data_IF_327032822363
#
_entry.id   IF_327032822363
#
_cell.length_a   1.000
_cell.length_b   1.000
_cell.length_c   1.000
_cell.angle_alpha   90.00
_cell.angle_beta   90.00
_cell.angle_gamma   90.00
#
_symmetry.space_group_name_H-M   'P 1'
#
loop_
_entity.id
_entity.type
_entity.pdbx_description
1 polymer ?
#
# COMPACT_ATOMS: atom_id res chain seq x y z
N UNK A 1 -11.08 -16.35 39.10
CA UNK A 1 -9.19 -16.32 39.40
C UNK A 1 -8.69 -17.43 38.76
N UNK A 2 -8.03 -15.96 37.96
CA UNK A 2 -6.48 -16.64 37.04
C UNK A 2 -5.29 -17.34 38.31
N UNK A 3 -5.19 -18.62 37.89
CA UNK A 3 -4.48 -19.23 38.86
C UNK A 3 -3.18 -18.79 39.37
N UNK A 4 -2.22 -17.97 38.08
CA UNK A 4 -1.30 -17.25 38.26
C UNK A 4 -1.33 -16.04 39.43
N UNK A 5 -2.29 -15.14 39.93
CA UNK A 5 -2.60 -15.01 40.74
C UNK A 5 -2.46 -15.18 42.42
N UNK A 6 -2.82 -16.53 42.54
CA UNK A 6 -2.50 -17.06 43.55
C UNK A 6 -1.55 -18.18 43.93
N UNK A 7 -1.08 -18.21 42.85
CA UNK A 7 0.47 -18.68 43.13
C UNK A 7 1.53 -17.77 43.25
N UNK A 8 1.54 -16.34 43.27
CA UNK A 8 2.41 -15.32 43.53
C UNK A 8 2.14 -14.09 44.49
N UNK A 9 0.49 -14.86 45.51
CA UNK A 9 0.60 -13.81 46.33
C UNK A 9 -0.37 -12.54 45.95
N UNK A 10 -0.63 -12.09 44.73
CA UNK A 10 -0.80 -10.72 44.38
C UNK A 10 -1.95 -11.06 44.86
N UNK A 11 -2.18 -9.51 45.71
CA UNK A 11 -3.43 -9.29 46.07
C UNK A 11 -3.87 -8.34 44.89
N UNK A 12 -5.05 -9.46 44.65
CA UNK A 12 -5.76 -8.32 43.50
C UNK A 12 -6.31 -7.14 43.82
N UNK A 13 -5.65 -5.72 43.54
CA UNK A 13 -6.12 -4.68 43.87
C UNK A 13 -7.29 -4.61 43.02
N UNK A 14 -8.80 -4.53 43.49
CA UNK A 14 -10.36 -4.90 43.08
C UNK A 14 -10.62 -2.93 43.13
N UNK A 15 -9.46 -2.28 42.34
CA UNK A 15 -9.92 -0.60 41.71
C UNK A 15 -11.29 -1.16 40.60
N UNK A 16 -12.53 -1.10 41.23
CA UNK A 16 -13.16 -0.89 39.69
C UNK A 16 -12.95 -0.11 38.56
N UNK A 17 -12.05 -0.27 38.04
CA UNK A 17 -12.30 0.44 36.29
C UNK A 17 -12.91 0.20 36.06
N UNK A 18 -13.92 1.66 36.13
CA UNK A 18 -15.12 1.26 35.31
C UNK A 18 -14.77 0.80 33.76
N UNK A 19 -15.79 0.45 33.18
CA UNK A 19 -15.91 0.35 31.87
C UNK A 19 -15.02 1.38 31.16
N UNK A 20 -13.62 0.97 30.70
CA UNK A 20 -13.32 1.72 30.14
C UNK A 20 -13.55 1.91 27.86
N UNK A 21 -14.27 3.23 27.60
CA UNK A 21 -14.94 3.19 26.60
C UNK A 21 -14.18 3.05 25.14
N UNK A 22 -12.90 2.92 25.57
CA UNK A 22 -11.42 2.61 24.78
C UNK A 22 -10.81 0.93 24.86
N UNK A 23 -10.54 0.39 23.72
CA UNK A 23 -10.10 -0.99 23.65
C UNK A 23 -8.46 -0.47 24.33
N UNK A 24 -7.70 -1.79 24.53
CA UNK A 24 -6.55 -1.76 24.69
C UNK A 24 -5.82 -1.76 23.62
N UNK A 25 -4.22 -1.10 23.52
CA UNK A 25 -3.80 -1.34 22.07
C UNK A 25 -2.33 -1.80 22.12
N UNK A 26 -2.36 -2.91 23.39
CA UNK A 26 -1.53 -3.68 23.45
C UNK A 26 -0.89 -4.77 22.02
N UNK A 27 -1.86 -5.19 21.81
CA UNK A 27 -1.63 -5.63 20.40
C UNK A 27 -1.27 -5.15 18.98
N UNK A 28 -1.34 -3.63 18.86
CA UNK A 28 -0.99 -2.64 18.10
C UNK A 28 0.23 -2.36 18.45
N UNK A 29 0.88 -2.23 19.92
CA UNK A 29 2.11 -2.21 19.70
C UNK A 29 2.99 -3.20 19.94
N UNK A 30 2.28 -4.81 20.03
CA UNK A 30 3.33 -6.26 19.50
C UNK A 30 3.12 -6.17 18.30
N UNK A 31 2.45 -5.86 17.19
CA UNK A 31 2.62 -6.01 15.95
C UNK A 31 3.37 -4.96 15.16
N UNK A 32 3.34 -3.26 16.29
CA UNK A 32 4.09 -2.82 16.05
C UNK A 32 5.99 -2.39 15.77
N UNK A 33 6.09 -3.33 17.17
CA UNK A 33 7.47 -3.91 17.52
C UNK A 33 8.17 -4.93 16.40
N UNK A 34 7.14 -5.75 15.77
CA UNK A 34 7.67 -6.86 14.62
C UNK A 34 8.22 -6.11 13.38
N UNK A 35 7.43 -4.82 13.10
CA UNK A 35 7.92 -4.19 11.85
C UNK A 35 8.71 -3.16 11.68
N UNK A 36 8.41 -2.58 13.17
CA UNK A 36 10.03 -1.61 13.61
C UNK A 36 11.17 -2.33 13.14
N UNK A 37 12.30 -1.49 12.07
CA UNK A 37 12.97 -1.78 11.57
C UNK A 37 14.32 -0.91 11.66
N UNK A 38 14.18 0.29 12.51
CA UNK A 38 15.05 0.70 13.37
C UNK A 38 15.38 0.32 14.71
N UNK A 39 16.68 0.48 14.88
CA UNK A 39 17.25 0.27 16.11
C UNK A 39 16.39 0.34 17.59
N UNK A 40 15.68 -0.13 18.33
CA UNK A 40 14.92 -0.26 18.98
C UNK A 40 15.87 1.27 20.33
N UNK A 41 14.83 2.25 20.37
CA UNK A 41 15.07 3.34 21.08
C UNK A 41 15.23 2.72 22.64
N UNK A 42 13.99 1.85 23.26
CA UNK A 42 13.67 1.52 24.46
C UNK A 42 15.41 0.81 24.64
N UNK A 43 15.79 -0.47 23.53
CA UNK A 43 16.36 -1.22 24.02
C UNK A 43 17.57 -1.25 22.79
N UNK A 44 18.79 -1.02 23.21
CA UNK A 44 19.62 -0.83 22.40
C UNK A 44 20.11 -2.54 21.85
N UNK A 45 20.02 -3.42 22.63
CA UNK A 45 20.11 -4.89 22.59
C UNK A 45 19.29 -5.31 21.60
N UNK A 46 18.10 -4.92 21.59
CA UNK A 46 16.72 -5.57 20.74
C UNK A 46 17.64 -4.90 19.38
N UNK A 47 17.92 -6.00 18.30
CA UNK A 47 18.25 -5.86 17.02
C UNK A 47 17.64 -6.95 16.46
N UNK A 48 17.13 -6.34 15.01
CA UNK A 48 16.42 -7.21 14.48
C UNK A 48 17.59 -8.39 13.85
N UNK A 49 17.45 -9.52 13.75
CA UNK A 49 18.14 -10.65 13.22
C UNK A 49 18.59 -10.00 11.85
N UNK A 50 18.14 -9.51 10.82
CA UNK A 50 18.10 -8.93 9.74
C UNK A 50 18.58 -7.50 9.49
N UNK A 51 19.63 -6.33 9.88
CA UNK A 51 19.62 -5.42 9.61
C UNK A 51 18.81 -4.90 8.17
N UNK A 52 18.67 -5.36 7.32
CA UNK A 52 18.46 -4.80 6.33
C UNK A 52 17.01 -5.53 5.94
N UNK A 53 16.46 -6.26 6.63
CA UNK A 53 15.14 -6.83 6.14
C UNK A 53 14.05 -5.36 6.24
N UNK A 54 13.56 -5.20 5.27
CA UNK A 54 11.93 -4.66 5.44
C UNK A 54 10.56 -5.31 6.16
N UNK A 55 9.98 -4.63 6.30
CA UNK A 55 8.40 -5.67 6.90
C UNK A 55 7.71 -5.89 5.50
N UNK A 56 7.13 -7.10 5.87
CA UNK A 56 6.11 -7.66 4.87
C UNK A 56 5.14 -6.58 4.61
N UNK A 57 4.03 -6.32 3.61
CA UNK A 57 3.41 -5.65 2.97
C UNK A 57 2.04 -6.05 3.94
N UNK A 58 1.97 -7.18 4.41
CA UNK A 58 1.03 -7.79 4.79
C UNK A 58 1.05 -7.67 6.72
N UNK A 59 2.23 -7.06 7.47
CA UNK A 59 2.51 -7.21 8.65
C UNK A 59 2.18 -5.19 8.54
N UNK A 60 2.87 -4.53 7.40
CA UNK A 60 2.81 -3.55 7.78
C UNK A 60 1.02 -2.97 8.01
N UNK A 61 -0.16 -3.49 6.87
CA UNK A 61 -1.20 -3.30 6.66
C UNK A 61 -1.66 -4.17 8.30
N UNK A 62 -1.41 -5.00 8.72
CA UNK A 62 -1.95 -5.22 9.97
C UNK A 62 -1.76 -4.25 10.95
N UNK A 63 -0.90 -3.75 11.17
CA UNK A 63 -0.78 -2.92 12.34
C UNK A 63 -1.42 -1.31 11.69
N UNK A 64 -1.89 -1.10 10.37
CA UNK A 64 -2.66 -0.42 10.45
C UNK A 64 -4.41 -0.38 10.48
N UNK A 65 -4.50 -1.67 9.89
CA UNK A 65 -6.37 -2.42 10.52
C UNK A 65 -6.25 -2.39 12.05
N UNK A 66 -5.18 -2.54 12.99
CA UNK A 66 -5.76 -2.51 14.31
C UNK A 66 -5.64 -0.77 15.26
N UNK A 67 -5.15 -0.25 13.86
CA UNK A 67 -5.21 1.55 14.19
C UNK A 67 -7.12 1.69 13.97
N UNK A 68 -7.08 1.47 12.83
CA UNK A 68 -8.47 1.51 11.91
C UNK A 68 -9.45 1.12 12.90
N UNK A 69 -9.42 0.07 13.68
CA UNK A 69 -10.15 -0.78 14.22
C UNK A 69 -10.62 0.23 15.69
N UNK A 70 -9.65 0.34 16.23
CA UNK A 70 -9.58 1.31 17.47
C UNK A 70 -10.78 2.49 16.73
N UNK A 71 -10.36 3.52 16.04
CA UNK A 71 -10.58 4.92 15.64
C UNK A 71 -12.06 4.31 15.48
N UNK A 72 -12.39 3.47 14.35
CA UNK A 72 -13.91 2.42 14.26
C UNK A 72 -14.71 2.54 15.39
N UNK A 73 -13.70 2.02 16.81
CA UNK A 73 -14.62 2.01 17.89
C UNK A 73 -15.06 2.73 18.50
N UNK A 74 -14.03 4.14 18.47
CA UNK A 74 -14.22 5.34 18.56
C UNK A 74 -15.35 5.93 18.30
N UNK A 75 -15.55 5.81 16.83
CA UNK A 75 -16.15 6.08 16.00
C UNK A 75 -18.00 5.88 16.52
N UNK A 76 -18.01 4.52 17.06
CA UNK A 76 -18.86 3.93 17.44
C UNK A 76 -20.01 4.46 18.86
N UNK A 77 -18.88 4.43 19.75
CA UNK A 77 -19.05 4.66 20.88
C UNK A 77 -19.50 5.56 21.42
N UNK A 78 -19.06 6.92 21.00
CA UNK A 78 -19.24 8.26 21.19
C UNK A 78 -20.70 8.83 20.38
N UNK A 79 -21.69 8.61 21.41
CA UNK A 79 -23.16 9.23 20.37
C UNK A 79 -23.13 10.82 20.78
N UNK A 80 -22.47 10.96 21.89
CA UNK A 80 -22.68 12.39 22.55
C UNK A 80 -21.78 13.91 21.72
N UNK A 81 -20.87 13.15 20.92
CA UNK A 81 -19.59 14.38 20.59
C UNK A 81 -19.76 13.77 18.87
N UNK A 82 -20.09 13.06 18.42
CA UNK A 82 -20.62 12.65 17.26
C UNK A 82 -20.57 13.65 16.48
N UNK A 83 -20.94 14.85 16.43
CA UNK A 83 -20.85 16.37 15.38
C UNK A 83 -19.40 16.74 15.56
N UNK A 84 -19.17 16.96 16.39
CA UNK A 84 -17.39 17.34 16.36
C UNK A 84 -16.54 16.64 16.00
N UNK A 85 -16.36 15.11 16.50
CA UNK A 85 -14.98 14.45 16.38
C UNK A 85 -15.36 13.65 14.88
N UNK A 86 -16.33 13.09 14.77
CA UNK A 86 -17.09 12.09 13.36
C UNK A 86 -16.06 12.52 12.75
N UNK A 87 -16.11 13.80 11.89
CA UNK A 87 -15.37 14.38 10.60
C UNK A 87 -13.75 14.17 10.64
N UNK A 88 -13.72 14.67 11.79
CA UNK A 88 -12.04 14.48 12.21
C UNK A 88 -11.92 12.92 11.73
N UNK A 89 -12.49 11.65 12.85
CA UNK A 89 -12.30 10.30 12.66
C UNK A 89 -12.49 9.74 11.11
N UNK A 90 -13.62 10.18 10.28
CA UNK A 90 -13.57 9.79 9.18
C UNK A 90 -12.35 9.78 8.48
N UNK A 91 -11.80 10.88 8.30
CA UNK A 91 -11.00 11.50 7.59
C UNK A 91 -9.60 11.18 8.13
N UNK A 92 -9.70 10.41 9.24
CA UNK A 92 -8.28 10.10 9.37
C UNK A 92 -8.51 8.23 9.08
N UNK A 93 -9.85 7.80 9.37
CA UNK A 93 -9.95 6.34 8.96
C UNK A 93 -10.18 5.74 7.15
N UNK A 94 -10.56 7.23 6.98
CA UNK A 94 -10.03 7.26 5.14
C UNK A 94 -8.75 6.95 4.48
N UNK A 95 -7.60 8.15 5.62
CA UNK A 95 -6.45 7.98 5.07
C UNK A 95 -5.48 6.91 5.94
N UNK A 96 -6.11 5.79 6.57
CA UNK A 96 -5.51 4.71 6.74
C UNK A 96 -5.81 3.62 6.17
N UNK A 97 -7.31 3.35 5.82
CA UNK A 97 -7.47 2.61 4.56
C UNK A 97 -6.91 2.58 3.04
N UNK A 98 -6.65 3.85 2.55
CA UNK A 98 -5.46 4.05 1.55
C UNK A 98 -4.40 3.29 2.15
N UNK A 99 -3.80 3.67 3.47
CA UNK A 99 -2.60 2.99 4.12
C UNK A 99 -2.16 1.11 4.08
N UNK A 100 -3.80 0.86 3.93
CA UNK A 100 -4.20 -0.31 3.93
C UNK A 100 -4.06 -1.15 3.00
N UNK A 101 -4.89 -0.76 1.57
CA UNK A 101 -4.30 -0.52 0.37
C UNK A 101 -3.32 -0.89 -0.48
N UNK A 102 -2.62 0.13 -0.19
CA UNK A 102 -1.38 0.60 -0.30
C UNK A 102 -0.43 1.11 0.67
N UNK A 103 0.09 -0.10 1.15
CA UNK A 103 0.95 -0.66 2.49
C UNK A 103 2.64 0.29 2.39
N UNK A 104 2.75 1.46 3.13
CA UNK A 104 4.22 1.64 3.23
C UNK A 104 5.07 0.48 3.37
N UNK A 105 6.28 0.95 2.53
CA UNK A 105 6.96 -0.26 3.04
C UNK A 105 7.77 0.52 4.04
N UNK A 106 7.82 0.93 4.84
CA UNK A 106 8.41 1.22 6.11
C UNK A 106 7.59 2.00 7.07
N UNK A 107 7.76 1.97 8.21
CA UNK A 107 7.04 2.77 9.17
C UNK A 107 7.51 4.26 9.50
N UNK A 108 7.89 5.44 8.80
CA UNK A 108 8.48 6.48 8.99
C UNK A 108 7.15 7.37 10.40
N UNK A 109 6.64 6.68 11.28
CA UNK A 109 6.28 7.56 12.46
C UNK A 109 7.84 7.61 13.55
N UNK A 110 6.98 8.61 14.75
CA UNK A 110 7.70 9.31 15.46
C UNK A 110 8.13 7.85 16.49
N UNK A 111 9.36 7.81 16.96
CA UNK A 111 9.90 6.89 17.65
C UNK A 111 8.97 6.84 19.41
N UNK A 112 9.00 5.84 20.11
CA UNK A 112 8.62 5.91 21.38
C UNK A 112 9.44 6.74 22.36
N UNK A 113 10.72 6.81 22.44
CA UNK A 113 11.48 8.21 23.18
C UNK A 113 11.12 9.10 22.73
N UNK A 114 10.53 9.80 21.50
CA UNK A 114 9.94 11.00 20.70
C UNK A 114 8.71 11.24 21.77
N UNK A 115 7.37 10.08 22.08
CA UNK A 115 6.53 10.12 22.34
C UNK A 115 6.54 10.47 23.80
N UNK A 116 7.63 9.89 24.69
CA UNK A 116 8.12 9.91 26.43
C UNK A 116 8.64 11.48 26.61
N UNK A 117 8.91 11.73 25.40
CA UNK A 117 9.71 13.51 25.57
C UNK A 117 8.46 14.74 25.14
N UNK A 118 7.42 14.27 24.69
CA UNK A 118 6.02 15.60 24.27
C UNK A 118 5.96 16.27 25.31
N UNK A 119 5.70 17.28 25.37
CA UNK A 119 5.46 18.51 25.77
C UNK A 119 4.21 17.82 26.64
N UNK A 120 4.03 18.16 28.35
CA UNK A 120 2.17 17.42 28.89
C UNK A 120 1.77 18.63 29.37
N UNK A 121 0.60 18.49 29.48
CA UNK A 121 -0.30 19.94 29.82
C UNK A 121 -0.37 19.53 31.52
N UNK A 122 -0.81 20.07 31.85
CA UNK A 122 -1.19 20.05 34.09
C UNK A 122 -2.58 20.00 33.84
N UNK A 123 -3.26 19.22 34.15
CA UNK A 123 -4.71 19.11 34.79
C UNK A 123 -5.20 20.44 34.93
N UNK A 124 -4.26 21.06 35.47
CA UNK A 124 -5.12 22.77 36.44
C UNK A 124 -5.21 23.56 35.37
N UNK A 125 -4.49 23.65 34.43
CA UNK A 125 -4.31 24.45 33.27
C UNK A 125 -5.11 24.30 32.06
N UNK A 126 -6.19 23.50 32.16
CA UNK A 126 -6.80 23.09 31.13
C UNK A 126 -8.67 23.16 32.05
N UNK A 127 -9.22 23.45 30.53
CA UNK A 127 -10.39 24.03 31.22
C UNK A 127 -11.03 23.07 31.01
N UNK A 128 -12.07 23.02 31.65
CA UNK A 128 -13.39 21.78 32.45
C UNK A 128 -13.72 21.34 31.17
N UNK A 129 -14.53 22.16 30.30
CA UNK A 129 -14.65 21.66 28.58
C UNK A 129 -14.26 21.38 27.97
N UNK A 130 -12.82 21.48 27.68
CA UNK A 130 -12.14 20.66 27.31
C UNK A 130 -11.59 19.47 26.57
N UNK A 131 -12.06 18.91 25.38
CA UNK A 131 -12.07 17.89 25.14
C UNK A 131 -10.60 16.94 24.29
N UNK A 132 -10.57 16.06 24.22
CA UNK A 132 -9.72 15.20 23.27
C UNK A 132 -10.56 15.21 21.67
N UNK A 133 -9.62 15.65 20.51
CA UNK A 133 -10.26 15.81 19.13
C UNK A 133 -10.45 14.38 18.67
N UNK A 134 -9.98 13.66 19.36
CA UNK A 134 -9.98 12.22 18.64
C UNK A 134 -11.12 11.81 19.39
N UNK A 135 -10.99 11.44 20.33
CA UNK A 135 -12.30 10.40 21.38
C UNK A 135 -13.37 11.45 21.63
N UNK A 136 -13.25 12.40 21.77
CA UNK A 136 -14.44 13.49 22.09
C UNK A 136 -14.78 13.60 23.71
N UNK A 137 -13.94 13.02 24.41
CA UNK A 137 -13.49 12.86 26.11
C UNK A 137 -13.40 14.01 26.66
N UNK A 138 -13.60 14.77 27.19
CA UNK A 138 -13.05 15.46 28.19
C UNK A 138 -11.79 15.04 29.25
N UNK A 139 -10.64 16.00 29.28
CA UNK A 139 -9.69 15.55 29.73
C UNK A 139 -9.76 15.65 31.29
N UNK A 140 -10.69 16.25 31.88
CA UNK A 140 -11.00 15.87 33.58
C UNK A 140 -11.74 15.16 33.90
N UNK A 141 -12.44 14.50 32.80
CA UNK A 141 -13.49 13.34 32.84
C UNK A 141 -12.57 12.07 33.29
N UNK A 142 -11.70 12.19 32.94
CA UNK A 142 -10.65 10.69 32.81
C UNK A 142 -9.57 11.22 33.87
N UNK A 143 -9.67 10.26 35.09
CA UNK A 143 -8.75 10.60 35.82
C UNK A 143 -7.13 10.23 35.78
N UNK A 144 -7.26 9.85 35.03
CA UNK A 144 -5.30 8.92 33.83
C UNK A 144 -5.39 9.49 32.99
N UNK A 145 -5.69 10.39 32.79
CA UNK A 145 -5.57 11.13 31.18
C UNK A 145 -4.34 12.18 31.07
N UNK A 146 -3.88 11.65 30.42
CA UNK A 146 -2.29 11.93 30.16
C UNK A 146 -2.38 12.76 28.63
N UNK A 147 -2.69 14.58 29.18
CA UNK A 147 -3.23 15.11 27.90
C UNK A 147 -1.06 15.66 27.73
N UNK A 148 -0.99 15.74 26.26
CA UNK A 148 -0.11 16.45 25.52
C UNK A 148 -0.22 17.67 24.39
N UNK A 149 0.74 18.26 24.15
CA UNK A 149 0.70 19.59 23.03
C UNK A 149 1.44 19.02 22.22
N UNK A 150 1.37 19.01 20.57
CA UNK A 150 2.02 18.61 19.46
C UNK A 150 2.83 19.90 18.97
N UNK A 151 4.15 19.90 19.08
CA UNK A 151 4.89 21.53 18.21
C UNK A 151 4.35 21.85 17.21
N UNK A 152 3.46 21.11 16.75
CA UNK A 152 2.86 22.07 15.76
C UNK A 152 1.74 23.31 15.67
N UNK A 153 1.37 23.12 17.31
CA UNK A 153 0.35 23.95 17.06
C UNK A 153 0.00 24.16 18.70
N UNK A 154 -0.22 25.34 19.79
CA UNK A 154 -0.42 24.75 20.92
C UNK A 154 -2.27 24.93 21.21
N UNK A 155 -2.60 24.88 20.22
CA UNK A 155 -4.20 24.07 20.07
C UNK A 155 -4.04 22.62 19.96
N UNK A 156 -3.15 22.27 19.43
CA UNK A 156 -3.13 20.74 19.41
C UNK A 156 -2.91 19.86 20.58
N UNK A 157 -3.88 19.88 21.47
CA UNK A 157 -3.81 18.91 22.49
C UNK A 157 -4.48 17.52 22.83
N UNK A 158 -4.11 16.57 23.06
CA UNK A 158 -4.95 15.11 22.86
C UNK A 158 -4.21 14.20 23.84
N UNK A 159 -5.11 13.68 24.58
CA UNK A 159 -4.58 12.54 25.14
C UNK A 159 -3.78 11.40 24.35
N UNK A 160 -2.34 10.93 25.26
CA UNK A 160 -1.55 10.52 24.38
C UNK A 160 -1.69 9.29 24.41
N UNK A 161 -2.87 8.77 25.14
CA UNK A 161 -2.77 6.97 24.55
C UNK A 161 -3.52 6.96 22.79
N UNK A 162 -4.43 8.05 22.43
CA UNK A 162 -5.17 8.66 21.42
C UNK A 162 -4.23 9.11 20.34
N UNK A 163 -3.41 9.72 20.45
CA UNK A 163 -2.91 10.01 19.51
C UNK A 163 -1.24 9.52 19.27
N UNK A 164 -1.00 8.64 20.37
CA UNK A 164 -0.04 8.03 20.33
C UNK A 164 0.59 6.97 19.24
N UNK A 165 -0.60 6.03 18.79
CA UNK A 165 -0.86 5.20 18.00
C UNK A 165 -0.72 5.94 16.61
N UNK A 166 -1.21 6.83 15.93
CA UNK A 166 -0.97 7.83 15.05
C UNK A 166 0.13 8.23 15.00
N UNK A 167 0.70 8.95 15.74
CA UNK A 167 2.70 9.36 15.62
C UNK A 167 2.97 7.84 15.34
N UNK A 168 3.22 6.91 16.07
CA UNK A 168 3.77 6.15 15.73
C UNK A 168 4.25 5.02 13.71
N UNK A 169 2.71 5.31 13.94
CA UNK A 169 2.15 5.01 12.48
C UNK A 169 2.75 6.16 10.98
N UNK A 170 2.18 7.10 11.75
CA UNK A 170 2.49 8.15 10.51
C UNK A 170 3.51 9.60 10.98
N UNK A 171 3.51 9.70 12.18
CA UNK A 171 4.46 10.69 12.71
C UNK A 171 4.03 12.37 12.59
N UNK A 172 3.17 12.50 11.98
CA UNK A 172 2.48 13.89 11.76
C UNK A 172 1.36 14.28 12.36
N UNK A 173 0.72 15.41 12.63
CA UNK A 173 -0.46 15.61 13.73
C UNK A 173 -1.24 15.40 13.09
N UNK A 174 -2.49 15.04 13.51
CA UNK A 174 -3.99 14.39 13.18
C UNK A 174 -4.75 15.49 12.18
N UNK A 175 -4.83 17.05 13.12
CA UNK A 175 -5.68 18.11 12.81
C UNK A 175 -4.62 19.08 11.11
N UNK A 176 -3.58 18.26 11.38
CA UNK A 176 -2.79 19.80 10.82
C UNK A 176 -2.18 19.31 9.49
N UNK A 177 -1.52 18.23 10.03
CA UNK A 177 -0.88 17.27 9.16
C UNK A 177 0.87 17.51 9.04
N UNK A 178 1.32 18.20 9.64
CA UNK A 178 2.63 18.61 9.96
C UNK A 178 3.17 17.35 10.61
N UNK A 179 4.73 17.09 10.01
CA UNK A 179 5.63 16.09 10.84
C UNK A 179 5.91 16.72 12.01
N UNK A 180 6.16 15.92 13.26
CA UNK A 180 6.46 16.27 14.64
C UNK A 180 7.46 15.43 14.36
N UNK A 181 7.86 15.50 15.86
CA UNK A 181 9.64 14.72 16.26
C UNK A 181 10.38 14.65 15.48
N UNK A 182 10.96 13.64 15.62
CA UNK A 182 11.65 12.77 14.92
C UNK A 182 11.42 12.02 13.67
N UNK A 183 10.14 12.35 13.17
CA UNK A 183 9.13 11.49 12.19
C UNK A 183 9.16 11.98 10.82
N UNK A 184 9.85 13.40 10.80
CA UNK A 184 10.22 13.83 9.91
C UNK A 184 12.04 12.75 8.83
N UNK A 185 12.74 12.61 9.92
CA UNK A 185 14.31 11.97 10.00
C UNK A 185 14.13 10.91 9.13
N UNK A 186 12.86 10.07 9.97
CA UNK A 186 12.47 8.56 9.96
C UNK A 186 11.94 8.66 8.71
N UNK A 187 11.41 9.67 8.07
CA UNK A 187 10.28 9.69 6.90
C UNK A 187 11.58 10.27 5.59
N UNK A 188 12.57 10.46 6.20
CA UNK A 188 13.76 11.02 4.99
C UNK A 188 14.58 9.41 4.89
N UNK A 189 15.07 9.02 5.79
CA UNK A 189 15.73 7.92 6.10
C UNK A 189 15.16 6.52 4.82
N UNK A 190 13.48 6.30 5.43
CA UNK A 190 12.81 5.37 4.87
C UNK A 190 12.72 5.63 3.41
N UNK A 191 12.81 6.94 2.80
CA UNK A 191 13.02 7.11 1.53
C UNK A 191 13.95 7.06 0.55
N UNK A 192 15.21 7.69 1.96
CA UNK A 192 16.61 7.01 1.43
C UNK A 192 17.05 5.45 1.23
N UNK A 193 16.61 4.57 2.20
CA UNK A 193 16.81 2.95 1.97
C UNK A 193 15.93 2.68 0.95
N UNK A 194 14.77 2.92 0.47
CA UNK A 194 13.98 2.54 -0.79
C UNK A 194 14.61 2.99 -1.47
N UNK A 195 15.18 4.10 -2.10
CA UNK A 195 16.17 4.49 -3.38
C UNK A 195 17.18 3.39 -3.44
N UNK A 196 17.81 3.47 -2.05
CA UNK A 196 19.62 2.87 -1.83
C UNK A 196 18.85 0.79 -2.58
N UNK A 197 17.71 0.45 -2.07
CA UNK A 197 16.82 -0.69 -2.10
C UNK A 197 16.95 -0.77 -3.76
N UNK A 198 16.24 0.24 -4.32
CA UNK A 198 15.70 0.50 -5.53
C UNK A 198 16.97 0.51 -6.65
N UNK A 199 17.67 1.25 -6.29
CA UNK A 199 19.41 1.22 -7.17
C UNK A 199 19.98 0.10 -7.10
N UNK A 200 19.66 -0.75 -6.16
CA UNK A 200 20.51 -2.13 -5.91
C UNK A 200 19.99 -3.33 -6.63
N UNK A 201 18.59 -3.34 -6.61
CA UNK A 201 17.77 -4.31 -7.96
C UNK A 201 18.16 -3.86 -9.32
N UNK A 202 18.25 -2.52 -9.40
CA UNK A 202 19.12 -2.17 -10.75
C UNK A 202 21.07 -2.44 -10.94
N UNK A 203 20.99 -2.45 -10.28
CA UNK A 203 22.85 -3.27 -10.24
C UNK A 203 23.01 -4.56 -10.27
N UNK A 204 21.76 -5.28 -9.61
CA UNK A 204 22.21 -6.60 -9.72
C UNK A 204 21.99 -7.67 -10.89
N UNK A 205 21.77 -7.02 -12.13
CA UNK A 205 21.79 -7.25 -13.31
C UNK A 205 21.38 -8.50 -13.87
N UNK A 206 20.20 -8.68 -13.39
CA UNK A 206 19.10 -9.67 -14.08
C UNK A 206 18.86 -9.43 -15.34
N UNK A 207 19.79 -9.30 -16.19
CA UNK A 207 19.84 -9.69 -17.54
C UNK A 207 19.43 -11.38 -17.72
N UNK A 208 17.87 -11.28 -17.70
CA UNK A 208 18.10 -12.54 -17.80
C UNK A 208 16.04 -12.94 -18.63
N UNK A 209 16.63 -12.20 -20.03
CA UNK A 209 14.98 -11.82 -21.00
C UNK A 209 14.09 -10.66 -20.77
N UNK A 210 14.53 -9.87 -21.03
CA UNK A 210 13.54 -8.75 -21.44
C UNK A 210 13.08 -9.60 -22.68
N UNK A 211 11.71 -9.89 -22.79
CA UNK A 211 10.31 -10.07 -24.04
C UNK A 211 11.11 -8.71 -24.67
N UNK A 212 11.31 -8.52 -25.48
CA UNK A 212 11.03 -7.59 -26.48
C UNK A 212 10.03 -6.67 -26.42
N UNK A 213 10.32 -5.53 -26.15
CA UNK A 213 9.51 -4.11 -25.81
C UNK A 213 10.72 -3.82 -27.66
N UNK A 214 9.97 -4.04 -28.18
CA UNK A 214 10.38 -3.93 -29.51
C UNK A 214 9.64 -2.54 -29.80
N UNK A 215 10.53 -1.30 -29.58
CA UNK A 215 10.36 0.00 -29.92
C UNK A 215 9.60 -0.08 -31.39
N UNK A 216 8.48 0.53 -30.99
CA UNK A 216 7.41 0.10 -32.55
C UNK A 216 8.09 1.18 -33.99
N UNK A 217 8.63 2.35 -33.27
CA UNK A 217 9.03 2.91 -34.61
C UNK A 217 10.40 2.13 -34.93
N UNK A 218 10.96 1.41 -34.83
CA UNK A 218 12.40 0.25 -35.36
C UNK A 218 11.71 -0.75 -36.03
N UNK A 219 10.68 -1.35 -35.76
CA UNK A 219 10.02 -2.43 -36.20
C UNK A 219 9.64 -2.11 -37.66
N UNK A 220 8.88 -0.47 -37.45
CA UNK A 220 8.11 0.12 -38.35
C UNK A 220 9.25 0.29 -39.64
N UNK A 221 9.99 0.91 -39.39
CA UNK A 221 11.22 1.25 -40.08
C UNK A 221 11.98 0.28 -40.92
N UNK A 222 12.49 -0.78 -40.02
CA UNK A 222 13.02 -2.43 -40.64
C UNK A 222 11.86 -3.04 -41.88
N UNK A 223 10.46 -3.10 -41.54
CA UNK A 223 9.62 -3.37 -42.72
C UNK A 223 9.24 -2.53 -43.95
N UNK A 224 9.77 -1.04 -43.66
CA UNK A 224 9.50 -0.22 -44.91
C UNK A 224 10.94 -0.42 -45.56
N UNK A 225 12.17 -0.89 -45.02
CA UNK A 225 13.16 -1.09 -45.23
C UNK A 225 13.35 -2.55 -46.55
N UNK A 226 12.49 -3.33 -45.79
CA UNK A 226 12.44 -4.77 -46.39
C UNK A 226 11.68 -4.70 -47.94
N UNK A 227 10.27 -3.98 -47.45
CA UNK A 227 9.62 -3.52 -48.73
C UNK A 227 10.13 -2.93 -49.90
N UNK A 228 10.89 -1.61 -49.23
CA UNK A 228 11.54 -1.21 -50.28
C UNK A 228 12.56 -1.68 -51.02
N UNK A 229 13.31 -3.21 -50.56
CA UNK A 229 13.67 -3.96 -51.25
C UNK A 229 13.44 -5.09 -51.64
N UNK A 230 12.16 -5.65 -51.62
CA UNK A 230 11.32 -6.40 -52.39
C UNK A 230 10.38 -5.46 -53.62
N UNK A 231 10.55 -4.52 -53.47
CA UNK A 231 10.04 -3.51 -54.80
C UNK A 231 11.34 -3.00 -55.73
N UNK A 232 12.26 -3.21 -55.34
CA UNK A 232 13.10 -3.09 -55.91
C UNK A 232 13.98 -4.35 -56.57
N UNK A 233 14.13 -4.89 -55.98
CA UNK A 233 14.07 -6.73 -57.00
C UNK A 233 12.90 -7.17 -57.60
N UNK A 234 11.84 -6.64 -57.78
CA UNK A 234 10.87 -6.76 -59.03
C UNK A 234 10.64 -5.90 -59.93
N UNK A 235 11.65 -4.58 -59.77
CA UNK A 235 11.54 -3.96 -60.63
C UNK A 235 13.04 -3.90 -61.59
N UNK A 236 13.69 -5.32 -60.94
CA UNK A 236 14.95 -5.51 -61.78
C UNK A 236 14.77 -7.02 -62.38
N UNK A 237 13.63 -7.46 -62.17
CA UNK A 237 13.10 -8.89 -63.24
C UNK A 237 12.77 -8.45 -64.62
N UNK A 238 12.52 -8.05 -65.49
CA UNK A 238 11.73 -8.21 -66.62
C UNK A 238 12.92 -7.40 -67.92
N UNK A 239 14.02 -8.05 -67.78
CA UNK A 239 14.87 -7.62 -68.91
C UNK A 239 15.58 -8.60 -69.77
N UNK A 240 14.58 -9.47 -70.61
CA UNK A 240 15.14 -10.40 -71.75
C UNK A 240 14.54 -11.53 -71.36
N UNK A 241 13.33 -11.97 -72.59
CA UNK A 241 13.29 -13.48 -72.95
C UNK A 241 12.65 -13.43 -74.66
N UNK A 242 12.51 -12.55 -74.99
CA UNK A 242 11.66 -11.89 -76.33
C UNK A 242 13.13 -12.32 -77.47
N UNK A 243 13.21 -13.56 -77.87
CA UNK A 243 14.18 -13.77 -78.57
C UNK A 243 13.88 -15.33 -79.10
N UNK A 244 12.95 -16.24 -80.05
CA UNK A 244 13.11 -16.83 -80.34
C UNK A 244 11.40 -17.51 -80.65
N UNK A 245 10.37 -16.81 -81.40
CA UNK A 245 9.75 -17.51 -82.23
C UNK A 245 10.23 -18.21 -83.02
N UNK A 246 9.71 -19.38 -83.38
CA UNK A 246 9.80 -20.56 -84.70
C UNK A 246 10.55 -22.04 -84.70
N UNK A 247 9.82 -23.08 -83.85
CA UNK A 247 10.15 -24.21 -84.08
C UNK A 247 9.13 -24.96 -83.68
N UNK A 248 8.26 -25.62 -84.26
CA UNK A 248 7.70 -26.96 -83.88
C UNK A 248 6.16 -27.50 -83.12
N UNK A 249 5.07 -26.80 -83.89
CA UNK A 249 4.16 -27.09 -84.09
C UNK A 249 4.07 -28.91 -84.75
N UNK A 250 3.60 -29.53 -83.38
CA UNK A 250 2.99 -31.04 -83.47
C UNK A 250 3.07 -31.62 -83.05
N UNK A 251 1.85 -31.66 -82.23
CA UNK A 251 1.04 -32.90 -81.89
C UNK A 251 -0.02 -32.38 -80.89
N UNK A 252 -1.42 -32.28 -82.11
CA UNK A 252 -2.63 -32.55 -81.76
C UNK A 252 -3.42 -34.04 -81.09
N UNK A 253 -4.14 -34.17 -80.90
CA UNK A 253 -5.04 -34.90 -81.01
C UNK A 253 -4.94 -36.42 -79.00
N UNK A 254 -5.82 -35.96 -78.54
CA UNK A 254 -7.06 -37.03 -78.47
C UNK A 254 -8.00 -36.93 -77.11
N UNK A 255 -9.14 -36.96 -77.08
CA UNK A 255 -10.26 -37.22 -75.97
C UNK A 255 -10.71 -36.25 -75.29
N UNK A 256 -11.38 -35.50 -75.08
CA UNK A 256 -13.25 -35.12 -74.87
C UNK A 256 -13.84 -36.31 -73.85
N UNK A 257 -14.21 -35.86 -73.34
CA UNK A 257 -15.54 -35.98 -72.80
C UNK A 257 -16.29 -35.99 -71.40
N UNK A 258 -17.39 -34.82 -71.29
CA UNK A 258 -17.87 -34.43 -70.02
C UNK A 258 -19.12 -34.81 -70.54
N UNK A 259 -20.78 -34.77 -69.67
CA UNK A 259 -20.69 -34.74 -68.35
C UNK A 259 -21.67 -35.26 -67.76
N UNK A 260 -22.23 -35.48 -66.25
CA UNK A 260 -23.48 -35.72 -65.94
C UNK A 260 -23.99 -35.20 -64.79
N UNK A 261 -25.57 -34.95 -64.39
CA UNK A 261 -25.50 -33.80 -63.78
C UNK A 261 -26.11 -34.43 -62.20
N UNK A 262 -26.68 -33.61 -61.57
CA UNK A 262 -26.97 -33.32 -60.17
C UNK A 262 -28.32 -34.24 -60.01
N UNK A 263 -28.95 -34.70 -58.81
CA UNK A 263 -30.22 -33.93 -58.04
C UNK A 263 -30.48 -33.64 -56.98
N UNK A 264 -31.19 -32.56 -56.40
CA UNK A 264 -31.59 -32.31 -54.79
C UNK A 264 -32.71 -33.13 -54.44
N UNK A 265 -32.77 -33.03 -53.14
CA UNK A 265 -34.50 -32.65 -52.15
C UNK A 265 -33.62 -32.88 -50.50
N UNK A 266 -34.27 -31.81 -50.27
CA UNK A 266 -35.01 -31.46 -49.46
C UNK A 266 -35.47 -31.93 -48.25
N UNK A 267 -35.97 -30.81 -46.94
CA UNK A 267 -36.47 -31.31 -46.10
C UNK A 267 -36.62 -31.43 -44.54
N UNK A 268 -36.95 -30.13 -44.12
CA UNK A 268 -37.68 -30.35 -42.73
C UNK A 268 -37.03 -30.37 -41.47
N UNK A 269 -37.12 -28.82 -40.52
CA UNK A 269 -37.94 -28.88 -39.41
C UNK A 269 -37.94 -29.47 -38.54
N UNK A 270 -37.62 -28.56 -37.56
CA UNK A 270 -38.70 -28.61 -35.88
C UNK A 270 -37.49 -29.68 -34.76
N UNK A 271 -37.23 -29.31 -34.20
CA UNK A 271 -37.98 -27.95 -33.04
C UNK A 271 -37.75 -28.69 -31.70
N UNK A 272 -37.62 -27.99 -30.63
CA UNK A 272 -37.48 -28.09 -28.97
C UNK A 272 -35.90 -28.63 -28.81
#
# INVERSE_FOLDING_TARGET
MNPYEVEHNIKASAQPAGPRRRPSMSSFFNQLSQIETSTSTTDPSWHHNNPHAVPTPVDVAASYRLLQDQFLTLRTNDPTNRTTTAPLLDLLIDSITAQIDDPPTTVSGCSQAYLDTIDRVSQKTIGPEETCPICGEKFLDDQYCLVVVLPCHATHKFDLECVGPWLRLNGTCPLDRKTVGDGEERGKEAVRERERMRRGVEGLGFGGREGDAVDGDTERRREEERKKREEQEESDGDDGIWAKKDDYEKVAEHGMSEPRTRPQETGGEHGI
#
